data_IF_533556125249
#
_entry.id   IF_533556125249
#
_cell.length_a   1.000
_cell.length_b   1.000
_cell.length_c   1.000
_cell.angle_alpha   90.00
_cell.angle_beta   90.00
_cell.angle_gamma   90.00
#
_symmetry.space_group_name_H-M   'P 1'
#
loop_
_entity.id
_entity.type
_entity.pdbx_description
1 polymer ?
#
# COMPACT_ATOMS: atom_id res chain seq x y z
N UNK A 1 21.84 15.78 -9.74
CA UNK A 1 22.78 14.84 -8.86
C UNK A 1 22.07 14.27 -7.29
N UNK A 2 20.96 15.28 -7.24
CA UNK A 2 20.35 14.96 -5.57
C UNK A 2 19.26 14.18 -5.71
N UNK A 3 18.53 13.88 -6.72
CA UNK A 3 17.09 13.11 -6.74
C UNK A 3 17.36 11.73 -6.53
N UNK A 4 18.48 11.48 -6.96
CA UNK A 4 18.97 9.78 -6.33
C UNK A 4 19.44 9.52 -5.55
N UNK A 5 19.98 10.86 -4.35
CA UNK A 5 20.82 10.27 -3.28
C UNK A 5 19.06 10.35 -2.52
N UNK A 6 18.67 11.19 -2.71
CA UNK A 6 16.80 11.43 -1.49
C UNK A 6 16.36 9.79 -1.86
N UNK A 7 16.27 9.77 -3.39
CA UNK A 7 15.74 8.23 -3.63
C UNK A 7 15.83 6.95 -2.87
N UNK A 8 17.66 6.70 -2.86
CA UNK A 8 18.29 6.01 -1.91
C UNK A 8 18.23 6.52 -0.52
N UNK A 9 17.74 7.30 0.27
CA UNK A 9 17.63 7.67 1.47
C UNK A 9 16.00 7.03 1.83
N UNK A 10 15.24 7.44 0.91
CA UNK A 10 13.95 6.95 1.21
C UNK A 10 13.75 5.42 1.42
N UNK A 11 14.50 5.02 0.33
CA UNK A 11 14.10 3.36 0.55
C UNK A 11 15.06 2.76 1.61
N UNK A 12 16.09 3.07 2.29
CA UNK A 12 16.58 3.04 3.59
C UNK A 12 15.47 3.11 4.68
N UNK A 13 14.70 4.11 4.44
CA UNK A 13 13.29 4.43 5.16
C UNK A 13 12.71 2.85 5.62
N UNK A 14 12.15 3.03 4.61
CA UNK A 14 10.89 1.22 4.50
C UNK A 14 11.60 0.04 5.27
N UNK A 15 13.02 -0.15 4.26
CA UNK A 15 13.47 -1.42 5.05
C UNK A 15 13.57 -1.83 6.30
N UNK A 16 14.51 -0.23 7.09
CA UNK A 16 14.65 -0.21 8.16
C UNK A 16 13.01 -0.31 8.95
N UNK A 17 12.00 0.37 8.80
CA UNK A 17 10.97 0.68 9.42
C UNK A 17 10.19 -0.90 9.32
N UNK A 18 9.90 -1.39 8.01
CA UNK A 18 9.51 -3.06 8.45
C UNK A 18 10.28 -4.12 8.61
N UNK A 19 11.74 -4.23 8.55
CA UNK A 19 12.29 -4.60 9.54
C UNK A 19 12.33 -4.62 11.22
N UNK A 20 11.87 -3.47 11.69
CA UNK A 20 11.46 -3.44 12.77
C UNK A 20 9.79 -3.75 13.60
N UNK A 21 9.37 -2.95 12.36
CA UNK A 21 7.43 -3.38 12.52
C UNK A 21 7.41 -4.49 11.38
N UNK A 22 7.79 -6.24 11.78
CA UNK A 22 7.59 -7.21 10.63
C UNK A 22 5.74 -7.61 10.83
N UNK A 23 5.35 -6.82 9.07
CA UNK A 23 4.02 -7.66 9.02
C UNK A 23 3.87 -9.29 8.49
N UNK A 24 2.72 -10.39 8.89
CA UNK A 24 3.25 -11.16 8.55
C UNK A 24 2.43 -10.87 6.78
N UNK A 25 3.17 -11.61 5.83
CA UNK A 25 2.97 -11.44 4.62
C UNK A 25 1.25 -12.12 4.34
N UNK A 26 0.60 -11.68 4.23
CA UNK A 26 -0.95 -12.02 3.88
C UNK A 26 -1.50 -11.71 2.16
N UNK A 27 -2.22 -12.24 1.63
CA UNK A 27 -3.45 -11.96 0.89
C UNK A 27 -4.46 -11.11 1.02
N UNK A 28 -4.33 -9.82 0.02
CA UNK A 28 -5.69 -9.15 0.47
C UNK A 28 -6.46 -8.80 -0.76
N UNK A 29 -7.41 -9.00 -1.03
CA UNK A 29 -8.34 -8.34 -2.60
C UNK A 29 -8.86 -7.28 -2.55
N UNK A 30 -8.63 -6.00 -3.54
CA UNK A 30 -9.37 -5.13 -4.09
C UNK A 30 -9.98 -5.14 -4.92
N UNK A 31 -11.43 -4.65 -5.03
CA UNK A 31 -12.58 -4.84 -5.95
C UNK A 31 -12.79 -3.45 -6.63
N UNK A 32 -12.72 -3.10 -7.62
CA UNK A 32 -13.09 -1.92 -8.29
C UNK A 32 -13.35 -1.93 -9.48
N UNK A 33 -14.17 -1.23 -9.89
CA UNK A 33 -14.63 -1.46 -11.98
C UNK A 33 -15.01 -3.05 -11.93
N UNK A 34 -15.61 -3.64 -10.99
CA UNK A 34 -16.17 -5.03 -11.29
C UNK A 34 -14.55 -5.77 -11.25
N UNK A 35 -13.75 -5.50 -11.17
CA UNK A 35 -12.63 -5.88 -11.47
C UNK A 35 -11.79 -6.17 -10.08
N UNK A 36 -10.90 -7.87 -10.09
CA UNK A 36 -10.63 -8.08 -8.49
C UNK A 36 -8.78 -7.65 -8.78
N UNK A 37 -8.40 -6.99 -8.08
CA UNK A 37 -6.95 -7.00 -7.61
C UNK A 37 -6.51 -7.49 -6.63
N UNK A 38 -5.37 -8.49 -6.73
CA UNK A 38 -4.89 -9.31 -5.40
C UNK A 38 -3.52 -8.66 -5.42
N UNK A 39 -3.42 -8.51 -3.83
CA UNK A 39 -2.05 -7.64 -3.16
C UNK A 39 -1.61 -8.70 -2.12
N UNK A 40 -0.13 -8.87 -2.09
CA UNK A 40 0.35 -9.40 -1.24
C UNK A 40 0.97 -8.22 -0.32
N UNK A 41 0.96 -7.88 0.83
CA UNK A 41 1.79 -6.88 1.84
C UNK A 41 3.40 -6.61 1.41
N UNK A 42 4.14 -7.33 0.93
CA UNK A 42 5.34 -7.42 0.25
C UNK A 42 5.76 -7.03 -0.51
N UNK A 43 4.40 -6.79 -1.24
CA UNK A 43 4.21 -6.44 -2.64
C UNK A 43 4.02 -4.74 -3.10
N UNK A 44 3.06 -4.53 -1.86
CA UNK A 44 3.15 -2.63 -1.68
C UNK A 44 4.04 -2.49 -1.32
N UNK A 45 4.93 -3.09 -0.36
CA UNK A 45 5.85 -2.58 0.40
C UNK A 45 6.56 -1.97 -0.93
N UNK A 46 7.35 -3.32 -1.50
CA UNK A 46 7.72 -2.69 -3.18
C UNK A 46 7.43 -1.97 -4.06
N UNK A 47 5.74 -2.01 -3.90
CA UNK A 47 5.77 -1.13 -5.05
C UNK A 47 5.72 0.37 -4.43
N UNK A 48 5.62 0.48 -3.05
CA UNK A 48 5.74 1.83 -2.26
C UNK A 48 7.20 2.43 -2.97
N UNK A 49 8.25 1.68 -2.99
CA UNK A 49 9.72 2.25 -3.24
C UNK A 49 10.09 2.58 -4.71
N UNK A 50 9.23 2.65 -5.06
CA UNK A 50 8.95 3.15 -6.85
C UNK A 50 7.88 4.01 -7.17
N UNK A 51 7.35 4.80 -5.81
CA UNK A 51 6.19 5.64 -6.29
C UNK A 51 7.45 6.74 -6.62
N UNK A 52 7.21 8.45 -6.86
CA UNK A 52 7.60 9.30 -6.77
C UNK A 52 8.02 10.10 -5.15
N UNK A 53 9.17 10.39 -5.11
CA UNK A 53 9.54 11.02 -3.88
C UNK A 53 8.56 11.96 -2.89
N UNK A 54 7.14 12.78 -3.70
CA UNK A 54 6.71 13.30 -2.85
C UNK A 54 5.53 12.02 -1.99
N UNK A 55 5.42 11.17 -3.03
CA UNK A 55 4.22 10.09 -2.10
C UNK A 55 4.71 9.17 -1.11
N UNK A 56 5.79 8.92 -1.48
CA UNK A 56 6.68 8.25 -0.35
C UNK A 56 7.11 9.16 0.45
N UNK A 57 7.19 10.05 0.81
CA UNK A 57 7.40 11.36 1.95
C UNK A 57 5.78 11.32 2.91
N UNK A 58 4.95 11.14 2.15
CA UNK A 58 3.20 10.86 2.43
C UNK A 58 3.02 9.75 3.48
N UNK A 59 3.30 8.62 2.58
CA UNK A 59 3.64 7.76 2.75
C UNK A 59 4.58 7.10 4.36
N UNK A 60 5.51 7.71 4.28
CA UNK A 60 6.20 7.76 5.55
C UNK A 60 5.81 8.23 6.42
N UNK A 61 4.89 9.25 6.30
CA UNK A 61 4.33 9.75 7.79
C UNK A 61 3.09 9.47 7.57
N UNK A 62 2.66 8.73 7.10
CA UNK A 62 0.97 7.58 7.28
C UNK A 62 1.66 6.38 8.13
N UNK A 63 2.94 5.73 7.74
CA UNK A 63 3.41 4.56 8.44
C UNK A 63 3.97 5.13 9.93
N UNK A 64 4.90 6.28 9.56
CA UNK A 64 4.91 6.91 11.16
C UNK A 64 3.99 7.31 12.46
N UNK A 65 2.62 7.56 11.74
CA UNK A 65 1.70 8.10 12.70
C UNK A 65 0.94 6.64 12.83
N UNK A 66 0.52 6.00 12.07
CA UNK A 66 -0.13 4.09 12.13
C UNK A 66 0.56 3.86 13.56
N UNK A 67 2.21 3.43 13.53
CA UNK A 67 2.60 3.20 14.26
C UNK A 67 2.99 3.66 15.59
N UNK A 68 3.10 5.11 15.71
CA UNK A 68 2.70 5.97 16.88
C UNK A 68 2.16 5.65 17.46
N UNK A 69 0.68 5.52 16.72
CA UNK A 69 -1.08 4.94 17.87
C UNK A 69 -1.33 3.68 17.72
N UNK A 70 -0.19 2.46 17.76
CA UNK A 70 -0.19 1.36 17.78
C UNK A 70 -1.30 0.51 17.21
N UNK A 71 -1.80 1.37 15.76
CA UNK A 71 -2.19 0.96 14.70
C UNK A 71 -2.01 -0.27 13.66
N UNK A 72 -2.52 -0.93 13.37
CA UNK A 72 -2.39 -2.04 12.44
C UNK A 72 -2.26 -1.64 10.85
N UNK A 73 -0.38 -1.69 11.19
CA UNK A 73 -0.40 -1.02 9.56
C UNK A 73 -0.45 -2.33 8.34
N UNK A 74 -1.22 -3.44 8.67
CA UNK A 74 -1.48 -3.91 7.41
C UNK A 74 -3.19 -3.00 6.71
N UNK A 75 -3.44 -2.59 7.72
CA UNK A 75 -4.72 -1.46 7.21
C UNK A 75 -4.09 -0.10 6.18
N UNK A 76 -2.92 0.04 6.67
CA UNK A 76 -1.94 1.43 5.99
C UNK A 76 -1.75 0.72 4.52
N UNK A 77 -0.93 -0.29 4.66
CA UNK A 77 -0.36 -0.92 3.33
C UNK A 77 -2.00 -1.25 2.28
N UNK A 78 -3.30 -1.41 3.01
CA UNK A 78 -4.12 -1.69 2.06
C UNK A 78 -4.64 -0.38 1.65
N UNK A 79 -4.93 0.79 2.99
CA UNK A 79 -5.49 2.12 2.02
C UNK A 79 -4.39 2.83 0.68
N UNK A 80 -3.17 2.22 1.26
CA UNK A 80 -2.01 2.43 -0.58
C UNK A 80 -2.28 2.01 -1.04
N UNK A 81 -2.51 0.53 -1.34
CA UNK A 81 -3.07 -0.34 -2.11
C UNK A 81 -4.41 0.33 -3.16
N UNK A 82 -5.51 0.40 -2.27
CA UNK A 82 -6.26 0.93 -2.38
C UNK A 82 -6.58 2.25 -3.36
N UNK A 83 -5.25 2.99 -2.73
CA UNK A 83 -5.07 4.69 -3.43
C UNK A 83 -4.45 4.55 -4.53
N UNK A 84 -3.41 3.57 -4.74
CA UNK A 84 -3.08 3.34 -6.11
C UNK A 84 -3.75 2.96 -7.07
N UNK A 85 -4.93 1.59 -7.34
CA UNK A 85 -5.58 1.22 -8.10
C UNK A 85 -6.66 2.43 -8.19
N UNK A 86 -7.31 3.41 -7.00
CA UNK A 86 -8.15 4.45 -7.53
C UNK A 86 -7.54 5.35 -8.36
N UNK A 87 -6.03 5.87 -8.66
CA UNK A 87 -5.35 6.40 -9.46
C UNK A 87 -5.24 5.67 -10.75
N UNK A 88 -5.00 4.41 -10.73
CA UNK A 88 -4.91 3.72 -12.37
C UNK A 88 -6.09 3.43 -12.66
N UNK A 89 -7.19 3.34 -12.47
CA UNK A 89 -8.41 2.93 -12.79
C UNK A 89 -9.19 4.75 -13.11
N UNK A 90 -8.77 5.32 -13.09
CA UNK A 90 -8.99 6.92 -13.25
C UNK A 90 -10.38 7.56 -12.51
N UNK A 91 -10.55 8.83 -12.75
CA UNK A 91 -11.53 9.75 -12.61
C UNK A 91 -12.97 9.02 -13.30
N UNK A 92 -13.23 7.96 -13.41
CA UNK A 92 -14.57 7.36 -13.83
C UNK A 92 -15.59 7.01 -12.31
N UNK A 93 -16.52 7.93 -12.61
CA UNK A 93 -17.62 7.86 -11.67
C UNK A 93 -17.34 6.91 -9.98
N UNK A 94 -16.96 8.19 -9.43
CA UNK A 94 -16.26 7.33 -7.61
C UNK A 94 -16.91 6.16 -7.53
N UNK A 95 -15.93 5.74 -7.53
CA UNK A 95 -15.33 4.11 -7.91
C UNK A 95 -15.17 3.79 -6.59
N UNK A 96 -15.86 3.27 -5.86
CA UNK A 96 -16.01 2.81 -4.65
C UNK A 96 -14.72 1.21 -4.64
N UNK A 97 -13.44 1.69 -4.20
CA UNK A 97 -12.75 0.57 -4.10
C UNK A 97 -13.40 -0.62 -2.80
N UNK A 98 -13.60 -1.68 -2.54
CA UNK A 98 -13.79 -2.18 -1.69
C UNK A 98 -12.54 -3.02 -1.16
N UNK A 99 -11.74 -3.22 0.11
CA UNK A 99 -11.02 -4.26 0.56
C UNK A 99 -11.89 -5.41 1.01
N UNK A 100 -11.74 -6.57 0.13
CA UNK A 100 -12.91 -7.96 0.21
C UNK A 100 -11.44 -8.96 1.19
N UNK A 101 -11.92 -9.38 2.19
CA UNK A 101 -10.79 -10.89 2.73
C UNK A 101 -10.89 -11.69 1.44
N UNK A 102 -9.73 -12.68 1.29
CA UNK A 102 -9.84 -13.37 0.51
C UNK A 102 -10.91 -14.55 0.42
N UNK A 103 -11.13 -15.08 1.87
CA UNK A 103 -12.19 -16.00 1.56
C UNK A 103 -13.48 -15.61 0.82
N UNK A 104 -13.99 -14.19 0.78
CA UNK A 104 -14.79 -13.43 0.26
C UNK A 104 -15.05 -13.58 -1.24
N UNK A 105 -14.18 -13.91 -2.00
CA UNK A 105 -14.02 -14.08 -3.53
C UNK A 105 -14.06 -15.53 -4.02
N UNK A 106 -13.59 -16.78 -2.62
CA UNK A 106 -13.45 -17.68 -3.07
C UNK A 106 -15.17 -18.51 -3.47
N UNK A 107 -15.68 -17.69 -2.59
CA UNK A 107 -17.12 -18.28 -2.76
C UNK A 107 -18.34 -17.52 -3.10
N UNK A 108 -17.23 -16.73 -4.43
CA UNK A 108 -18.52 -15.99 -5.70
C UNK A 108 -18.28 -16.93 -7.02
N UNK A 109 -18.15 -18.50 -7.14
CA UNK A 109 -17.80 -19.67 -7.74
C UNK A 109 -19.40 -20.34 -7.69
#
# INVERSE_FOLDING_TARGET
MSVLIENQKSNYFFDSFFKNHPIENDVFVIEANEKYFFFEYDTVIDMIKCFAQKDQDYIRRQLQLYNYLNQDLRICLMQIASDYIRRLIGNHKKTDCKILPLQSVIHCN
#
